data_IF_790034468897
#
_entry.id   IF_790034468897
#
_cell.length_a   1.000
_cell.length_b   1.000
_cell.length_c   1.000
_cell.angle_alpha   90.00
_cell.angle_beta   90.00
_cell.angle_gamma   90.00
#
_symmetry.space_group_name_H-M   'P 1'
#
loop_
_entity.id
_entity.type
_entity.pdbx_description
1 polymer ?
#
# COMPACT_ATOMS: atom_id res chain seq x y z
N UNK A 1 6.21 20.42 50.15
CA UNK A 1 5.20 20.16 48.95
C UNK A 1 5.89 19.41 48.22
N UNK A 2 5.37 17.78 48.37
CA UNK A 2 5.82 16.77 47.36
C UNK A 2 4.69 17.04 46.04
N UNK A 3 5.66 17.29 45.00
CA UNK A 3 5.15 17.55 43.74
C UNK A 3 5.52 16.01 43.10
N UNK A 4 4.75 15.08 43.07
CA UNK A 4 4.31 13.99 42.42
C UNK A 4 4.43 14.45 41.11
N UNK A 5 5.06 14.16 39.63
CA UNK A 5 4.86 14.12 38.30
C UNK A 5 4.64 12.66 37.51
N UNK A 6 3.52 12.61 37.69
CA UNK A 6 2.93 10.98 37.03
C UNK A 6 3.72 11.33 35.43
N UNK A 7 4.59 10.20 35.55
CA UNK A 7 4.79 10.01 34.06
C UNK A 7 3.79 9.08 33.40
N UNK A 8 3.67 9.34 32.36
CA UNK A 8 2.63 8.81 31.81
C UNK A 8 3.41 8.15 30.98
N UNK A 9 3.80 6.71 31.32
CA UNK A 9 4.34 5.31 30.38
C UNK A 9 3.33 5.39 29.16
N UNK A 10 3.65 5.80 28.15
CA UNK A 10 3.13 5.41 26.99
C UNK A 10 3.71 3.66 26.74
N UNK A 11 2.62 3.29 26.69
CA UNK A 11 2.15 1.34 26.98
C UNK A 11 3.11 1.21 25.29
N UNK A 12 3.91 0.34 25.26
CA UNK A 12 4.45 -0.16 24.40
C UNK A 12 3.99 -1.25 23.56
N UNK A 13 3.39 -1.21 22.32
CA UNK A 13 2.94 -2.49 21.60
C UNK A 13 3.41 -3.68 21.62
N UNK A 14 2.65 -4.36 22.39
CA UNK A 14 3.31 -5.94 23.18
C UNK A 14 3.49 -6.19 21.77
N UNK A 15 4.69 -7.64 22.10
CA UNK A 15 5.75 -8.29 21.10
C UNK A 15 4.66 -9.16 20.25
N UNK A 16 3.53 -9.25 20.13
CA UNK A 16 2.62 -10.35 19.53
C UNK A 16 1.48 -9.79 18.35
N UNK A 17 1.09 -8.14 18.43
CA UNK A 17 0.14 -7.81 17.45
C UNK A 17 0.35 -8.50 15.98
N UNK A 18 -0.29 -9.60 15.57
CA UNK A 18 -0.25 -10.01 14.47
C UNK A 18 0.02 -8.61 13.18
N UNK A 19 1.55 -8.65 12.66
CA UNK A 19 1.77 -7.66 11.82
C UNK A 19 1.00 -8.36 10.65
N UNK A 20 0.04 -6.90 10.57
CA UNK A 20 -0.63 -6.93 9.13
C UNK A 20 0.39 -6.89 8.01
N UNK A 21 -0.04 -7.13 6.73
CA UNK A 21 0.41 -7.20 5.66
C UNK A 21 1.06 -5.84 5.16
N UNK A 22 2.88 -5.57 4.94
CA UNK A 22 3.59 -4.33 4.86
C UNK A 22 2.71 -3.46 3.62
N UNK A 23 1.94 -2.65 4.19
CA UNK A 23 1.31 -1.81 3.14
C UNK A 23 2.49 -1.35 1.63
N UNK A 24 3.91 -1.43 2.22
CA UNK A 24 5.43 -1.08 1.41
C UNK A 24 5.71 -1.84 0.61
N UNK A 25 4.65 -3.39 0.83
CA UNK A 25 5.34 -4.01 -0.11
C UNK A 25 3.96 -4.49 -1.12
N UNK A 26 3.27 -3.55 -1.21
CA UNK A 26 1.66 -3.93 -2.09
C UNK A 26 2.33 -3.13 -3.42
N UNK A 27 2.60 -4.13 -4.45
CA UNK A 27 2.50 -3.40 -5.90
C UNK A 27 1.71 -2.27 -6.17
N UNK A 28 2.18 -1.46 -7.07
CA UNK A 28 1.68 -0.23 -7.31
C UNK A 28 1.65 -0.33 -8.98
N UNK A 29 0.39 -0.04 -9.43
CA UNK A 29 0.63 0.02 -11.07
C UNK A 29 -0.28 1.26 -11.28
N UNK A 30 0.22 1.97 -12.62
CA UNK A 30 -0.12 2.92 -13.51
C UNK A 30 -1.51 2.41 -14.04
N UNK A 31 -2.79 3.21 -14.19
CA UNK A 31 -3.71 2.64 -14.29
C UNK A 31 -3.97 3.25 -16.24
N UNK A 32 -3.09 3.75 -16.87
CA UNK A 32 -3.21 4.33 -17.56
C UNK A 32 -2.14 3.92 -18.89
N UNK A 33 -0.97 2.93 -18.57
CA UNK A 33 0.37 2.80 -18.86
C UNK A 33 0.92 1.38 -18.50
N UNK A 34 0.06 0.85 -17.39
CA UNK A 34 0.54 -0.22 -16.82
C UNK A 34 1.57 -0.59 -16.32
N UNK A 35 3.07 0.56 -16.36
CA UNK A 35 4.03 1.28 -15.37
C UNK A 35 4.05 0.79 -14.37
N UNK A 36 4.86 -0.05 -13.54
CA UNK A 36 5.43 0.45 -12.12
C UNK A 36 5.09 1.80 -11.39
N UNK A 37 5.00 2.07 -10.23
CA UNK A 37 4.95 3.58 -10.01
C UNK A 37 5.54 3.43 -8.66
N UNK A 38 6.60 3.82 -8.39
CA UNK A 38 7.78 4.05 -7.19
C UNK A 38 7.16 4.88 -6.34
N UNK A 39 7.03 4.49 -5.40
CA UNK A 39 6.36 5.24 -4.16
C UNK A 39 7.96 5.40 -3.12
N UNK A 40 8.19 6.97 -2.84
CA UNK A 40 9.01 7.17 -1.51
C UNK A 40 8.11 6.00 -0.34
N UNK A 41 9.42 6.12 0.55
CA UNK A 41 9.01 4.74 2.00
C UNK A 41 8.28 5.72 2.88
N UNK A 42 6.65 4.90 3.37
CA UNK A 42 5.51 5.47 4.30
C UNK A 42 4.59 6.10 3.45
N UNK A 43 4.73 5.70 2.11
CA UNK A 43 3.49 6.71 1.59
C UNK A 43 2.18 5.98 1.23
N UNK A 44 2.41 4.88 1.40
CA UNK A 44 1.44 3.37 0.85
C UNK A 44 0.80 3.35 2.33
N UNK A 45 1.43 3.09 3.49
CA UNK A 45 1.19 3.59 4.73
C UNK A 45 -0.09 4.65 5.06
N UNK A 46 0.62 5.77 4.78
CA UNK A 46 0.21 7.24 4.82
C UNK A 46 -1.33 7.16 4.17
N UNK A 47 -1.35 6.23 2.83
CA UNK A 47 -2.74 6.62 2.00
C UNK A 47 -3.56 5.44 2.36
N UNK A 48 -3.11 4.53 3.29
CA UNK A 48 -4.11 3.04 3.55
C UNK A 48 -5.08 4.01 4.52
N UNK A 49 -3.98 4.48 5.67
CA UNK A 49 -4.69 5.47 6.89
C UNK A 49 -5.75 6.02 6.50
N UNK A 50 -5.26 7.06 5.41
CA UNK A 50 -5.96 8.27 4.61
C UNK A 50 -7.13 8.09 4.43
N UNK A 51 -7.24 6.39 3.95
CA UNK A 51 -8.73 5.92 3.54
C UNK A 51 -9.14 4.75 4.47
N UNK A 52 -8.48 5.23 5.88
CA UNK A 52 -9.42 4.29 7.21
C UNK A 52 -8.74 2.71 6.61
N UNK A 53 -8.69 2.43 5.77
CA UNK A 53 -8.19 0.84 5.68
C UNK A 53 -6.86 0.22 6.65
N UNK A 54 -7.69 -0.85 7.76
CA UNK A 54 -6.88 -1.48 8.48
C UNK A 54 -5.50 -2.02 7.66
N UNK A 55 -4.37 -2.40 8.09
CA UNK A 55 -3.43 -3.20 7.48
C UNK A 55 -3.75 -4.36 7.88
N UNK A 56 -4.50 -4.84 8.83
CA UNK A 56 -5.50 -6.52 8.75
C UNK A 56 -5.53 -6.77 7.91
N UNK A 57 -6.45 -6.11 7.37
CA UNK A 57 -7.40 -6.03 6.17
C UNK A 57 -6.69 -6.43 4.64
N UNK A 58 -5.05 -6.45 4.50
CA UNK A 58 -4.42 -6.10 3.54
C UNK A 58 -3.50 -7.66 3.37
N UNK A 59 -3.37 -8.23 1.96
CA UNK A 59 -2.61 -9.70 2.03
C UNK A 59 -2.08 -9.46 0.79
N UNK A 60 -1.10 -10.72 0.57
CA UNK A 60 -0.22 -10.63 -0.97
C UNK A 60 -1.46 -10.26 -1.84
N UNK A 61 -2.45 -10.67 -2.05
CA UNK A 61 -3.21 -10.53 -3.30
C UNK A 61 -3.93 -8.85 -3.34
N UNK A 62 -3.72 -7.75 -2.93
CA UNK A 62 -3.96 -6.18 -2.75
C UNK A 62 -3.18 -5.83 -3.71
N UNK A 63 -3.59 -5.16 -4.69
CA UNK A 63 -2.95 -4.34 -5.35
C UNK A 63 -3.60 -2.83 -5.28
N UNK A 64 -2.03 -1.58 -5.70
CA UNK A 64 -2.76 -0.52 -5.45
C UNK A 64 -2.64 -0.14 -7.25
N UNK A 65 -3.70 0.89 -7.74
CA UNK A 65 -3.84 1.00 -8.85
C UNK A 65 -3.95 2.23 -8.88
N UNK A 66 -3.25 3.35 -9.63
CA UNK A 66 -2.88 4.73 -9.54
C UNK A 66 -3.82 5.61 -11.11
N UNK A 67 -4.29 6.28 -10.90
CA UNK A 67 -5.29 6.94 -12.26
C UNK A 67 -4.16 8.02 -13.44
N UNK A 68 -2.71 7.93 -12.39
CA UNK A 68 -2.00 8.26 -13.67
C UNK A 68 0.25 7.75 -12.71
N UNK A 69 1.01 8.55 -13.96
CA UNK A 69 2.14 8.01 -13.10
C UNK A 69 3.17 9.71 -14.33
N UNK A 70 4.11 9.68 -13.16
CA UNK A 70 4.94 10.60 -13.88
C UNK A 70 5.69 10.76 -15.18
N UNK A 71 5.41 9.33 -15.54
CA UNK A 71 5.66 8.84 -17.43
C UNK A 71 4.46 9.32 -18.20
N UNK A 72 3.09 9.45 -17.44
CA UNK A 72 1.90 9.89 -18.61
C UNK A 72 2.02 11.56 -18.33
N UNK A 73 2.91 12.43 -17.62
CA UNK A 73 2.79 13.59 -17.38
C UNK A 73 1.96 14.20 -16.34
N UNK A 74 1.92 13.10 -15.27
CA UNK A 74 0.94 13.98 -14.10
C UNK A 74 1.31 14.75 -13.41
N UNK A 75 0.53 15.60 -12.76
CA UNK A 75 1.42 17.02 -11.95
C UNK A 75 1.47 16.34 -10.27
N UNK A 76 1.62 15.51 -9.93
CA UNK A 76 2.22 14.60 -8.90
C UNK A 76 1.13 14.49 -7.99
N UNK A 77 -0.13 14.59 -8.40
CA UNK A 77 -1.74 14.39 -7.88
C UNK A 77 -1.97 12.85 -8.67
N UNK A 78 -2.49 12.10 -7.83
CA UNK A 78 -2.92 10.82 -8.32
C UNK A 78 -3.87 9.87 -7.40
N UNK A 79 -5.32 9.79 -7.78
CA UNK A 79 -6.32 9.13 -7.20
C UNK A 79 -5.38 7.90 -7.24
N UNK A 80 -5.72 6.84 -5.89
CA UNK A 80 -5.20 5.55 -5.63
C UNK A 80 -6.62 4.68 -5.77
N UNK A 81 -7.02 3.24 -6.16
CA UNK A 81 -7.78 2.46 -5.92
C UNK A 81 -6.86 1.40 -5.07
N UNK A 82 -7.40 0.79 -4.60
CA UNK A 82 -7.05 -0.73 -4.12
C UNK A 82 -7.69 -1.59 -4.57
N UNK A 83 -7.31 -3.12 -4.97
CA UNK A 83 -8.31 -3.83 -5.39
C UNK A 83 -7.42 -5.19 -5.05
N UNK A 84 -8.19 -6.03 -4.85
CA UNK A 84 -7.67 -7.49 -4.01
C UNK A 84 -8.35 -8.85 -5.43
N UNK A 85 -6.81 -8.91 -5.87
CA UNK A 85 -6.95 -10.06 -6.82
C UNK A 85 -7.02 -11.26 -6.29
N UNK A 86 -8.32 -12.13 -6.77
CA UNK A 86 -8.66 -13.41 -6.55
C UNK A 86 -8.35 -14.00 -7.54
N UNK A 87 -7.98 -15.04 -7.91
CA UNK A 87 -7.74 -16.58 -8.34
C UNK A 87 -9.14 -16.90 -9.53
N UNK A 88 -9.87 -15.57 -9.81
CA UNK A 88 -11.30 -15.95 -10.70
C UNK A 88 -10.66 -15.65 -12.11
N UNK A 89 -10.65 -16.63 -12.77
CA UNK A 89 -10.56 -17.21 -14.46
C UNK A 89 -9.33 -17.11 -14.91
N UNK A 90 -8.79 -18.01 -14.42
CA UNK A 90 -7.77 -18.59 -15.83
C UNK A 90 -7.89 -18.54 -17.01
N UNK A 91 -8.05 -16.74 -17.76
CA UNK A 91 -8.30 -16.57 -18.69
C UNK A 91 -7.40 -14.94 -19.26
N UNK A 92 -6.73 -15.43 -20.15
CA UNK A 92 -5.57 -14.30 -20.23
C UNK A 92 -4.75 -13.57 -19.50
N UNK A 93 -3.60 -14.83 -19.61
CA UNK A 93 -2.21 -14.28 -18.92
C UNK A 93 -1.57 -13.68 -20.29
N UNK A 94 -1.38 -12.46 -20.97
CA UNK A 94 -0.87 -11.77 -22.04
C UNK A 94 0.33 -13.02 -22.17
N UNK A 95 0.31 -13.51 -23.79
CA UNK A 95 1.43 -13.86 -24.00
C UNK A 95 3.36 -13.08 -23.52
N UNK A 96 4.17 -13.82 -23.00
CA UNK A 96 4.86 -13.22 -22.21
C UNK A 96 5.97 -13.26 -23.48
N UNK A 97 5.85 -12.41 -23.86
CA UNK A 97 7.43 -11.59 -24.97
C UNK A 97 8.15 -10.64 -24.03
N UNK A 98 9.23 -11.43 -24.07
CA UNK A 98 10.69 -11.44 -23.21
C UNK A 98 11.43 -11.58 -24.16
N UNK A 99 12.77 -10.70 -25.22
CA UNK A 99 13.57 -11.32 -25.68
C UNK A 99 14.63 -11.13 -24.47
N UNK A 100 15.56 -12.47 -24.14
CA UNK A 100 16.27 -12.71 -23.61
C UNK A 100 17.66 -11.77 -24.48
#
# INVERSE_FOLDING_TARGET
>A
MRNTSTVITHAEPGLFAPKGYDPELLYVECGRCGSPVMWEQGRATRILEQAGIDPLELDASCLLVTDGCPMCGGKGQYTVQIFRVSAGAETRRPPYYGTA
#
